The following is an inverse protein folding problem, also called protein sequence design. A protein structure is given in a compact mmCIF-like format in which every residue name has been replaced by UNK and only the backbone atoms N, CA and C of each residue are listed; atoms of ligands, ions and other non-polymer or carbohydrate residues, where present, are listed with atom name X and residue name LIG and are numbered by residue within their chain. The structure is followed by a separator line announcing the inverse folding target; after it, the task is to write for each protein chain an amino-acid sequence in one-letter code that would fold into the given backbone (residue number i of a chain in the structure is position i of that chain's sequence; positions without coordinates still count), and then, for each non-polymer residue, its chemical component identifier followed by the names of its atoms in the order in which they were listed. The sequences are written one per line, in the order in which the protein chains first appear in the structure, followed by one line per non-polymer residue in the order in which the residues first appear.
data_IF_186172281832
#
_entry.id   IF_186172281832
#
_cell.length_a   1.000
_cell.length_b   1.000
_cell.length_c   1.000
_cell.angle_alpha   90.00
_cell.angle_beta   90.00
_cell.angle_gamma   90.00
#
_symmetry.space_group_name_H-M   'P 1'
#
loop_
_entity.id
_entity.type
_entity.pdbx_description
1 polymer ?
#
# COMPACT_ATOMS: atom_id res chain seq x y z
N UNK A 1 -12.43 -49.54 3.86
CA UNK A 1 -11.66 -48.35 4.03
C UNK A 1 -11.98 -47.41 2.66
N UNK A 2 -12.64 -46.49 3.12
CA UNK A 2 -12.96 -45.64 2.04
C UNK A 2 -12.24 -44.25 1.81
N UNK A 3 -11.45 -44.31 0.72
CA UNK A 3 -10.56 -43.07 0.57
C UNK A 3 -10.99 -42.14 0.17
N UNK A 4 -10.65 -41.36 1.53
CA UNK A 4 -11.32 -39.88 1.27
C UNK A 4 -10.60 -39.70 -0.09
N UNK A 5 -11.06 -38.94 -1.24
CA UNK A 5 -10.77 -38.52 -2.53
C UNK A 5 -10.20 -36.60 -1.79
N UNK A 6 -9.28 -36.33 -1.96
CA UNK A 6 -9.13 -34.37 -1.85
C UNK A 6 -9.32 -34.27 -3.33
N UNK A 7 -10.27 -33.56 -2.63
CA UNK A 7 -11.04 -32.61 -4.04
C UNK A 7 -9.95 -31.51 -4.07
N UNK A 8 -8.94 -31.66 -4.72
CA UNK A 8 -7.86 -30.43 -4.77
C UNK A 8 -9.00 -29.01 -5.43
N UNK A 9 -9.07 -28.20 -4.23
CA UNK A 9 -10.14 -27.15 -4.58
C UNK A 9 -9.35 -26.44 -5.58
N UNK A 10 -9.42 -26.02 -6.80
CA UNK A 10 -8.79 -25.02 -8.07
C UNK A 10 -9.70 -23.89 -7.15
N UNK A 11 -8.77 -23.15 -6.36
CA UNK A 11 -9.13 -21.99 -5.94
C UNK A 11 -7.98 -21.24 -7.26
N UNK A 12 -8.69 -19.98 -8.05
CA UNK A 12 -8.17 -19.97 -8.91
C UNK A 12 -7.59 -18.46 -8.54
N UNK A 13 -5.86 -18.46 -7.94
CA UNK A 13 -4.88 -17.49 -7.29
C UNK A 13 -5.63 -16.16 -7.88
N UNK A 14 -5.73 -15.48 -6.77
CA UNK A 14 -5.93 -13.75 -7.36
C UNK A 14 -5.37 -12.89 -8.14
N UNK A 15 -3.84 -13.38 -8.16
CA UNK A 15 -3.09 -12.71 -8.73
C UNK A 15 -3.22 -13.01 -10.61
N UNK A 16 -3.60 -14.25 -11.06
CA UNK A 16 -3.99 -14.59 -12.23
C UNK A 16 -5.49 -13.30 -12.86
N UNK A 17 -5.91 -12.90 -11.82
CA UNK A 17 -6.92 -11.61 -12.21
C UNK A 17 -6.59 -10.66 -11.61
N UNK A 18 -6.64 -9.83 -12.90
CA UNK A 18 -6.34 -8.09 -12.93
C UNK A 18 -7.97 -7.21 -12.29
N UNK A 19 -7.20 -6.83 -11.50
CA UNK A 19 -8.63 -5.74 -10.75
C UNK A 19 -8.47 -4.80 -11.08
N UNK A 20 -9.75 -3.89 -11.14
CA UNK A 20 -9.55 -2.52 -11.78
C UNK A 20 -10.83 -2.26 -10.13
N UNK A 21 -9.62 -1.24 -9.41
CA UNK A 21 -10.70 -0.90 -7.84
C UNK A 21 -10.75 0.49 -8.34
N UNK A 22 -11.99 0.66 -7.65
CA UNK A 22 -12.55 2.45 -7.53
C UNK A 22 -11.58 3.41 -6.84
N UNK A 23 -10.53 3.92 -7.38
CA UNK A 23 -10.18 5.45 -6.63
C UNK A 23 -11.13 6.61 -6.65
N UNK A 24 -11.52 6.69 -5.60
CA UNK A 24 -12.20 8.10 -5.17
C UNK A 24 -11.37 9.12 -4.84
N UNK A 25 -12.05 10.42 -5.64
CA UNK A 25 -11.50 11.97 -5.20
C UNK A 25 -11.91 12.50 -4.12
N UNK A 26 -11.17 12.98 -3.59
CA UNK A 26 -11.14 13.58 -2.31
C UNK A 26 -10.39 14.65 -2.30
N UNK A 27 -11.13 16.02 -2.53
CA UNK A 27 -10.28 17.21 -1.85
C UNK A 27 -10.08 17.86 -0.88
N UNK A 28 -9.42 16.78 -0.03
CA UNK A 28 -8.63 17.22 0.95
C UNK A 28 -7.54 17.36 1.13
N UNK A 29 -7.41 18.51 1.88
CA UNK A 29 -6.23 19.41 2.45
C UNK A 29 -5.26 18.67 3.00
N UNK A 30 -4.01 18.45 3.16
CA UNK A 30 -2.97 17.87 4.31
C UNK A 30 -2.98 19.56 5.50
N UNK A 31 -3.39 18.85 6.49
CA UNK A 31 -3.36 19.59 7.65
C UNK A 31 -2.29 19.26 9.07
N UNK A 32 -2.45 19.60 9.93
CA UNK A 32 -1.71 19.49 11.15
C UNK A 32 -2.50 18.05 11.74
N UNK A 33 -3.80 18.04 11.48
CA UNK A 33 -4.73 17.11 12.13
C UNK A 33 -4.91 15.76 11.34
N UNK A 34 -3.94 15.81 10.09
CA UNK A 34 -3.94 14.62 9.09
C UNK A 34 -5.19 14.69 7.48
N UNK A 35 -5.43 14.15 7.64
CA UNK A 35 -6.95 13.51 6.27
C UNK A 35 -7.51 12.05 6.98
N UNK A 36 -8.25 12.27 7.37
CA UNK A 36 -9.50 11.00 7.10
C UNK A 36 -10.35 11.19 6.41
N UNK A 37 -10.09 9.58 5.53
CA UNK A 37 -10.61 9.41 4.26
C UNK A 37 -11.68 8.64 4.95
N UNK A 38 -13.08 8.45 4.39
CA UNK A 38 -14.28 8.06 4.69
C UNK A 38 -14.32 6.48 4.37
N UNK A 39 -14.98 5.62 4.68
CA UNK A 39 -14.74 4.52 4.43
C UNK A 39 -15.45 3.64 3.15
N UNK A 40 -15.99 4.18 2.44
CA UNK A 40 -16.07 4.24 0.60
C UNK A 40 -14.66 3.76 0.00
N UNK A 41 -13.66 4.96 0.67
CA UNK A 41 -12.01 4.57 0.10
C UNK A 41 -11.29 3.37 0.79
N UNK A 42 -11.79 2.27 1.53
CA UNK A 42 -11.24 1.40 1.78
C UNK A 42 -10.65 0.29 0.73
N UNK A 43 -9.88 -0.17 0.34
CA UNK A 43 -9.37 -1.13 -0.48
C UNK A 43 -9.26 -2.51 0.05
N UNK A 44 -10.20 -3.26 -0.53
CA UNK A 44 -10.79 -5.07 -0.22
C UNK A 44 -9.28 -5.30 -0.35
N UNK A 45 -9.09 -6.54 0.73
CA UNK A 45 -7.95 -7.37 0.64
C UNK A 45 -8.33 -8.75 0.21
N UNK A 46 -7.78 -8.59 -0.98
CA UNK A 46 -7.95 -10.07 -1.58
C UNK A 46 -7.31 -11.40 -1.42
N UNK A 47 -6.55 -11.43 -0.32
CA UNK A 47 -5.89 -12.46 1.07
C UNK A 47 -6.77 -12.84 1.30
N UNK A 48 -7.50 -12.21 2.38
CA UNK A 48 -8.86 -12.30 3.27
C UNK A 48 -9.87 -13.58 2.32
N UNK A 49 -9.74 -13.83 0.42
CA UNK A 49 -10.47 -14.62 0.22
C UNK A 49 -10.40 -15.96 0.23
N UNK A 50 -9.06 -15.89 0.81
CA UNK A 50 -8.33 -17.44 0.56
C UNK A 50 -8.83 -18.41 1.78
N UNK A 51 -9.32 -17.70 2.89
CA UNK A 51 -9.45 -18.08 4.07
C UNK A 51 -10.92 -19.03 4.09
N UNK A 52 -11.03 -20.44 4.39
CA UNK A 52 -11.87 -21.03 4.68
C UNK A 52 -13.13 -20.56 5.86
N UNK A 53 -12.57 -20.12 6.60
CA UNK A 53 -13.91 -19.59 7.71
C UNK A 53 -14.08 -18.02 7.86
N UNK A 54 -15.25 -17.67 6.98
CA UNK A 54 -15.40 -16.19 7.37
C UNK A 54 -15.51 -15.60 9.07
N UNK A 55 -15.94 -16.53 10.18
CA UNK A 55 -15.88 -15.84 11.00
C UNK A 55 -14.35 -15.90 11.43
N UNK A 56 -13.68 -16.36 11.28
CA UNK A 56 -11.82 -15.91 11.32
C UNK A 56 -11.28 -15.09 10.98
N UNK A 57 -11.81 -14.05 9.70
CA UNK A 57 -11.08 -13.04 8.90
C UNK A 57 -11.48 -12.00 9.61
N UNK A 58 -10.88 -11.72 10.65
CA UNK A 58 -10.87 -9.97 11.15
C UNK A 58 -9.36 -9.75 10.33
N UNK A 59 -9.95 -8.53 9.49
CA UNK A 59 -8.94 -7.95 8.85
C UNK A 59 -8.32 -7.18 10.35
N UNK A 60 -6.62 -7.37 10.44
CA UNK A 60 -5.93 -5.98 11.46
C UNK A 60 -6.16 -4.99 10.60
N UNK A 61 -5.78 -5.01 9.77
CA UNK A 61 -5.79 -3.29 9.22
C UNK A 61 -6.97 -2.88 8.28
N UNK A 62 -7.32 -1.35 8.09
CA UNK A 62 -7.84 -1.15 7.15
C UNK A 62 -7.13 -0.14 6.72
N UNK A 63 -6.86 0.17 5.05
CA UNK A 63 -6.31 0.25 3.95
C UNK A 63 -7.12 1.08 3.00
N UNK A 64 -7.00 2.74 3.33
CA UNK A 64 -8.01 3.47 2.86
C UNK A 64 -6.79 4.07 1.55
N UNK A 65 -7.41 4.52 0.60
CA UNK A 65 -6.70 5.25 -0.71
C UNK A 65 -8.10 6.07 -1.21
N UNK A 66 -7.51 7.29 -1.23
CA UNK A 66 -8.00 8.34 -2.54
C UNK A 66 -7.09 8.79 -3.42
N UNK A 67 -7.55 9.88 -4.09
CA UNK A 67 -6.80 10.88 -5.05
C UNK A 67 -7.37 11.79 -5.00
N UNK A 68 -6.51 12.99 -5.43
CA UNK A 68 -7.11 14.33 -5.87
C UNK A 68 -5.70 14.88 -6.98
N UNK A 69 -5.57 16.12 -7.25
CA UNK A 69 -4.93 16.70 -8.40
C UNK A 69 -3.49 16.98 -7.72
N UNK A 70 -3.44 17.00 -6.71
CA UNK A 70 -2.16 17.25 -5.48
C UNK A 70 -1.53 16.12 -5.39
N UNK A 71 -2.38 14.75 -5.60
CA UNK A 71 -1.46 13.29 -5.03
C UNK A 71 -2.80 12.46 -5.04
N UNK A 72 -1.62 11.34 -4.07
CA UNK A 72 -2.59 10.12 -3.81
C UNK A 72 -2.31 10.51 -1.93
N UNK A 73 -3.02 10.26 -1.69
CA UNK A 73 -3.59 9.57 0.00
C UNK A 73 -3.62 8.47 0.15
N UNK A 74 -3.20 8.90 1.69
CA UNK A 74 -3.09 6.94 2.32
C UNK A 74 -3.44 7.05 3.69
N UNK A 75 -4.79 6.41 4.15
CA UNK A 75 -5.24 6.17 5.29
C UNK A 75 -4.90 4.76 5.58
N UNK A 76 -4.58 4.40 7.24
CA UNK A 76 -3.60 3.32 7.60
C UNK A 76 -4.55 3.18 8.85
N UNK A 77 -5.18 2.05 8.94
CA UNK A 77 -6.00 1.94 10.69
C UNK A 77 -5.36 0.41 11.35
N UNK A 78 -4.07 0.04 11.72
CA UNK A 78 -3.79 -1.28 12.80
C UNK A 78 -4.26 -1.26 13.77
N UNK A 79 -4.67 -2.47 14.24
CA UNK A 79 -6.07 -2.80 15.28
C UNK A 79 -5.21 -4.39 15.48
N UNK A 80 -5.84 -4.55 16.97
CA UNK A 80 -5.41 -6.19 17.65
C UNK A 80 -3.90 -5.96 18.22
N UNK A 81 -3.01 -4.77 17.70
CA UNK A 81 -1.62 -4.87 18.28
C UNK A 81 -1.88 -4.84 19.53
N UNK A 82 -0.89 -5.78 20.78
CA UNK A 82 -0.15 -5.55 22.07
C UNK A 82 0.97 -4.59 22.29
N UNK A 83 1.80 -5.11 21.01
CA UNK A 83 2.97 -4.03 21.09
C UNK A 83 3.06 -3.05 20.85
N UNK A 84 4.05 -1.89 21.07
CA UNK A 84 4.30 -0.64 19.72
C UNK A 84 5.09 -1.22 18.72
N UNK A 85 4.94 -0.71 17.27
CA UNK A 85 5.70 -0.30 16.22
C UNK A 85 7.31 -1.07 16.26
N UNK A 86 7.58 -1.74 15.85
CA UNK A 86 8.94 -2.48 15.87
C UNK A 86 9.51 -1.15 14.42
N UNK A 87 10.32 0.12 14.41
CA UNK A 87 10.84 1.01 13.26
C UNK A 87 11.72 1.34 13.43
N UNK A 88 12.97 1.33 12.10
CA UNK A 88 14.49 2.14 12.40
C UNK A 88 14.46 2.34 11.25
N UNK A 89 14.86 3.48 10.92
CA UNK A 89 15.28 4.24 9.68
C UNK A 89 16.23 3.83 9.09
N UNK A 90 17.30 2.83 9.71
CA UNK A 90 18.51 2.42 9.26
C UNK A 90 18.45 0.92 8.88
N UNK A 91 17.00 0.01 8.83
CA UNK A 91 16.41 -0.65 8.26
C UNK A 91 15.02 -1.15 7.99
N UNK A 92 14.94 0.33 6.86
CA UNK A 92 13.43 0.79 6.73
C UNK A 92 12.35 -0.69 6.03
N UNK A 93 13.28 -1.43 5.25
CA UNK A 93 12.65 -2.05 4.81
C UNK A 93 12.12 -3.36 5.48
N UNK A 94 12.64 -3.69 6.61
CA UNK A 94 12.56 -5.04 7.85
C UNK A 94 11.63 -4.01 8.81
N UNK A 95 11.26 -2.66 8.96
CA UNK A 95 10.71 -2.30 9.84
C UNK A 95 8.87 -2.54 9.76
N UNK A 96 8.30 -2.72 11.14
CA UNK A 96 6.34 -2.18 10.67
C UNK A 96 6.58 -0.89 10.01
N UNK A 97 5.36 -1.26 8.74
CA UNK A 97 4.77 -0.22 8.44
C UNK A 97 4.73 -0.48 6.80
N UNK A 98 4.23 0.22 6.34
CA UNK A 98 3.23 0.21 4.68
C UNK A 98 5.13 0.47 3.68
N UNK A 99 4.93 -0.72 2.55
CA UNK A 99 5.43 -1.10 1.46
C UNK A 99 4.60 -0.50 0.54
N UNK A 100 4.33 1.04 -0.21
CA UNK A 100 3.65 1.32 -1.46
C UNK A 100 4.29 1.31 -2.96
N UNK A 101 3.74 0.58 -3.64
CA UNK A 101 4.28 0.55 -5.05
C UNK A 101 3.11 1.33 -6.20
N UNK A 102 3.54 2.39 -6.84
CA UNK A 102 2.89 2.95 -7.54
C UNK A 102 3.10 3.21 -8.99
N UNK A 103 2.92 3.03 -10.27
CA UNK A 103 2.76 3.09 -11.43
C UNK A 103 2.17 4.03 -12.28
N UNK A 104 2.43 4.96 -12.12
CA UNK A 104 1.76 6.46 -13.00
C UNK A 104 1.00 6.06 -14.35
N UNK A 105 1.74 5.02 -15.35
CA UNK A 105 1.36 4.96 -16.55
C UNK A 105 0.58 3.28 -16.51
N UNK A 106 0.17 3.01 -15.46
CA UNK A 106 0.04 1.50 -15.00
C UNK A 106 0.02 0.58 -16.37
N UNK A 107 1.27 0.54 -16.89
CA UNK A 107 1.78 -0.22 -18.08
C UNK A 107 1.95 -1.55 -17.33
N UNK A 108 1.33 -2.62 -17.74
CA UNK A 108 1.06 -3.95 -16.72
C UNK A 108 1.49 -4.80 -17.57
N UNK A 109 2.46 -4.82 -18.81
CA UNK A 109 3.65 -5.63 -19.22
C UNK A 109 4.76 -5.53 -19.11
N UNK A 110 5.36 -5.03 -18.41
CA UNK A 110 6.60 -4.35 -17.87
C UNK A 110 6.62 -5.58 -16.46
N UNK A 111 7.99 -6.16 -16.84
CA UNK A 111 8.29 -6.95 -15.29
C UNK A 111 9.79 -6.16 -14.86
N UNK A 112 9.94 -5.13 -15.13
CA UNK A 112 11.06 -4.42 -14.48
C UNK A 112 10.44 -2.61 -14.75
N UNK A 113 10.66 -2.55 -13.49
CA UNK A 113 10.19 -0.81 -13.21
C UNK A 113 10.75 -0.18 -13.85
N UNK A 114 10.03 1.27 -14.55
CA UNK A 114 10.57 2.23 -15.52
C UNK A 114 10.92 3.60 -14.21
N UNK A 115 11.05 4.95 -14.89
CA UNK A 115 11.05 6.02 -13.76
C UNK A 115 9.17 6.55 -13.77
N UNK A 116 9.04 5.62 -14.13
CA UNK A 116 7.13 6.12 -13.55
C UNK A 116 6.46 4.90 -12.35
N UNK A 117 7.29 3.97 -12.08
CA UNK A 117 7.13 2.84 -11.24
C UNK A 117 7.88 3.55 -10.14
N UNK A 118 7.22 4.45 -9.03
CA UNK A 118 7.90 4.63 -7.49
C UNK A 118 7.87 3.64 -6.55
N UNK A 119 8.43 3.80 -5.40
CA UNK A 119 8.38 2.96 -4.03
C UNK A 119 8.38 3.44 -3.35
N UNK A 120 7.41 3.93 -2.44
CA UNK A 120 7.25 4.28 -0.99
C UNK A 120 7.53 3.36 0.02
N UNK A 121 8.20 4.41 1.36
CA UNK A 121 7.80 3.66 2.76
C UNK A 121 7.64 4.32 3.70
N UNK A 122 6.31 4.02 4.36
CA UNK A 122 5.71 4.77 5.62
C UNK A 122 6.06 3.61 7.11
N UNK A 123 6.67 4.29 7.82
CA UNK A 123 6.60 4.17 9.02
C UNK A 123 5.81 4.31 10.18
N UNK A 124 5.12 4.27 11.09
CA UNK A 124 4.37 5.01 12.65
C UNK A 124 5.24 5.73 13.14
N UNK A 125 6.81 4.99 13.32
CA UNK A 125 7.55 5.99 14.33
C UNK A 125 8.86 5.71 13.56
N UNK A 126 10.18 5.93 14.34
CA UNK A 126 11.81 5.74 14.09
C UNK A 126 12.16 6.81 13.61
N UNK A 127 11.20 7.88 13.16
CA UNK A 127 12.15 8.75 12.94
C UNK A 127 12.56 9.84 14.34
N UNK A 128 13.39 10.98 13.94
CA UNK A 128 13.43 12.05 15.10
C UNK A 128 14.47 11.42 16.10
N UNK A 129 14.85 12.72 16.99
CA UNK A 129 16.11 11.96 18.16
C UNK A 129 15.52 10.66 19.01
N UNK A 130 14.28 10.95 19.09
CA UNK A 130 13.51 9.95 20.30
C UNK A 130 13.21 8.37 19.78
N UNK A 131 13.01 8.59 18.17
CA UNK A 131 12.57 7.71 17.36
C UNK A 131 10.84 7.41 17.19
N UNK A 132 10.46 8.30 17.67
CA UNK A 132 9.14 8.70 18.10
C UNK A 132 8.30 9.02 17.02
N UNK A 133 8.83 10.09 15.90
CA UNK A 133 8.48 10.32 14.47
C UNK A 133 7.98 9.49 13.67
N UNK A 134 7.02 9.52 12.67
CA UNK A 134 6.73 8.69 11.37
C UNK A 134 7.38 9.04 10.39
N UNK A 135 7.94 8.44 10.09
CA UNK A 135 9.14 8.23 8.91
C UNK A 135 8.17 8.05 7.55
N UNK A 136 8.36 8.55 6.11
CA UNK A 136 8.45 8.67 4.81
C UNK A 136 9.39 8.73 4.16
N UNK A 137 9.61 7.73 3.20
CA UNK A 137 10.48 7.77 2.08
C UNK A 137 10.43 6.99 0.90
N UNK A 138 10.91 7.96 -0.31
CA UNK A 138 10.63 6.72 -0.96
C UNK A 138 11.97 6.49 -1.94
N UNK A 139 12.16 5.10 -2.22
CA UNK A 139 13.13 4.10 -2.33
C UNK A 139 13.27 4.07 -4.33
N UNK A 140 14.49 3.35 -4.02
CA UNK A 140 15.05 3.13 -5.29
C UNK A 140 14.19 1.48 -5.90
N UNK A 141 13.68 0.89 -6.52
CA UNK A 141 12.93 -0.01 -6.94
C UNK A 141 14.13 -1.37 -7.42
N UNK A 142 14.58 -2.21 -6.96
CA UNK A 142 15.63 -3.23 -7.30
C UNK A 142 15.17 -3.49 -8.36
N UNK A 143 16.49 -3.74 -9.72
CA UNK A 143 16.42 -4.55 -10.54
C UNK A 143 15.36 -3.27 -11.75
N UNK A 144 15.34 -2.30 -11.42
CA UNK A 144 14.47 -1.40 -12.33
C UNK A 144 15.39 -0.97 -13.77
N UNK A 145 14.52 -1.03 -14.61
CA UNK A 145 15.51 -0.68 -16.03
C UNK A 145 15.78 1.35 -15.63
N UNK A 146 15.16 1.84 -14.94
CA UNK A 146 15.48 3.10 -15.00
C UNK A 146 14.39 3.34 -13.02
N UNK A 147 15.33 4.22 -12.12
CA UNK A 147 14.85 4.57 -11.22
C UNK A 147 13.67 6.23 -11.75
N UNK A 148 12.51 6.17 -10.84
CA UNK A 148 12.06 7.42 -10.89
C UNK A 148 13.03 8.59 -9.83
N UNK A 149 12.79 9.77 -10.44
CA UNK A 149 13.62 10.83 -9.91
C UNK A 149 12.41 10.71 -7.86
N UNK A 150 13.59 11.01 -7.19
CA UNK A 150 13.42 11.66 -6.29
C UNK A 150 13.39 13.51 -5.59
N UNK A 151 13.32 14.40 -6.82
CA UNK A 151 13.58 15.47 -6.70
C UNK A 151 11.99 16.08 -6.07
N UNK A 152 10.79 15.58 -6.02
CA UNK A 152 9.38 16.04 -5.77
C UNK A 152 9.72 16.45 -4.26
N UNK A 153 10.83 16.17 -3.50
CA UNK A 153 10.32 16.26 -2.16
C UNK A 153 9.59 14.95 -1.46
N UNK A 154 9.96 14.57 0.14
CA UNK A 154 9.12 13.48 0.63
C UNK A 154 7.46 13.63 0.98
N UNK A 155 7.10 12.62 0.56
CA UNK A 155 5.69 12.47 1.00
C UNK A 155 5.22 13.14 2.33
N UNK A 156 4.07 13.28 2.54
CA UNK A 156 3.99 14.27 4.04
C UNK A 156 2.91 12.69 5.02
N UNK A 157 3.63 12.64 6.08
CA UNK A 157 3.09 11.73 7.16
C UNK A 157 2.89 12.20 8.59
N UNK A 158 1.40 11.85 8.50
CA UNK A 158 1.78 11.68 10.32
C UNK A 158 0.85 10.25 10.95
N UNK A 159 1.39 9.90 12.57
CA UNK A 159 0.91 8.96 12.84
C UNK A 159 0.75 9.43 14.07
N UNK A 160 -0.35 8.87 14.64
CA UNK A 160 -0.92 8.79 16.20
C UNK A 160 -1.36 7.30 16.79
N UNK A 161 -0.91 6.97 18.06
CA UNK A 161 -0.76 5.88 18.98
C UNK A 161 -2.28 5.55 19.19
N UNK A 162 -2.68 4.55 18.71
CA UNK A 162 -3.82 4.07 19.68
C UNK A 162 -3.73 2.98 20.26
N UNK A 163 -4.58 2.65 21.86
CA UNK A 163 -4.43 1.60 22.47
C UNK A 163 -4.48 0.56 22.01
N UNK A 164 -4.80 0.13 20.58
CA UNK A 164 -4.68 -1.35 20.38
C UNK A 164 -3.97 -1.20 18.81
N UNK A 165 -3.28 -0.42 18.85
CA UNK A 165 -2.53 -0.31 17.22
C UNK A 165 -2.38 1.26 17.41
N UNK A 166 -2.45 1.17 15.74
CA UNK A 166 -1.91 2.93 15.22
C UNK A 166 -3.32 3.55 14.00
N UNK A 167 -3.20 4.41 13.61
CA UNK A 167 -3.59 5.55 12.74
C UNK A 167 -2.23 5.99 12.03
N UNK A 168 -2.11 5.64 10.59
CA UNK A 168 -0.81 6.22 9.97
C UNK A 168 -1.89 7.01 8.70
N UNK A 169 -0.95 8.34 8.73
CA UNK A 169 -2.13 9.32 7.46
C UNK A 169 -1.02 9.16 6.33
N UNK A 170 -1.18 9.42 4.93
CA UNK A 170 0.26 9.99 4.04
C UNK A 170 -0.63 10.55 2.91
N UNK A 171 0.41 11.75 2.52
CA UNK A 171 0.01 12.54 1.23
C UNK A 171 0.95 12.42 0.30
N UNK A 172 1.06 11.44 -0.64
CA UNK A 172 2.44 11.37 -1.84
C UNK A 172 1.74 12.38 -2.54
N UNK A 173 2.87 13.25 -2.33
CA UNK A 173 2.46 14.51 -3.35
C UNK A 173 2.59 14.43 -4.78
N UNK A 174 1.84 15.45 -6.11
CA UNK A 174 2.01 14.80 -7.42
C UNK A 174 3.48 15.42 -8.14
N UNK A 175 4.10 16.24 -7.40
CA UNK A 175 5.47 16.26 -7.79
C UNK A 175 6.44 15.21 -7.35
N UNK A 176 6.50 14.57 -6.62
CA UNK A 176 6.96 13.30 -6.73
C UNK A 176 6.57 11.97 -7.51
N UNK A 177 4.96 12.75 -7.86
CA UNK A 177 5.15 10.63 -9.08
C UNK A 177 5.12 11.27 -10.29
N UNK A 178 6.52 10.84 -11.23
CA UNK A 178 6.95 11.29 -12.29
C UNK A 178 5.52 10.63 -12.88
N UNK A 179 5.06 11.82 -14.06
CA UNK A 179 4.25 11.50 -14.89
C UNK A 179 2.67 11.26 -14.24
N UNK A 180 2.27 11.80 -12.97
CA UNK A 180 1.41 11.77 -13.09
C UNK A 180 0.06 12.88 -13.33
N UNK A 181 -0.73 12.47 -14.07
CA UNK A 181 -1.42 13.51 -14.91
C UNK A 181 -2.89 12.52 -14.80
N UNK A 182 -4.04 12.93 -13.61
CA UNK A 182 -4.93 12.32 -13.62
C UNK A 182 -6.07 12.52 -14.66
N UNK A 183 -6.15 13.59 -15.00
CA UNK A 183 -6.83 14.05 -16.60
C UNK A 183 -6.22 13.26 -18.01
N UNK A 184 -5.14 12.68 -18.31
CA UNK A 184 -4.93 11.97 -19.18
C UNK A 184 -4.49 10.45 -18.85
N UNK A 185 -4.62 10.52 -17.71
CA UNK A 185 -4.32 8.70 -17.53
C UNK A 185 -4.73 8.75 -16.14
N UNK A 186 -6.17 8.03 -16.13
CA UNK A 186 -7.01 8.08 -14.76
C UNK A 186 -7.03 6.63 -14.33
N UNK A 187 -6.10 5.85 -14.80
CA UNK A 187 -5.30 4.30 -14.27
C UNK A 187 -4.34 4.69 -13.62
N UNK A 188 -3.68 4.22 -12.50
CA UNK A 188 -2.37 3.70 -11.89
C UNK A 188 -2.54 2.48 -11.62
N UNK A 189 -0.67 1.71 -11.21
CA UNK A 189 -0.64 0.31 -10.77
C UNK A 189 -0.10 0.93 -9.81
N UNK A 190 -1.01 0.08 -9.23
CA UNK A 190 -0.99 0.10 -7.54
C UNK A 190 -0.95 -1.25 -6.34
N UNK A 191 0.19 -1.19 -5.61
CA UNK A 191 0.27 -2.53 -4.79
C UNK A 191 0.32 -1.86 -3.47
N UNK A 192 0.57 -2.64 -2.15
CA UNK A 192 0.93 -2.52 -1.07
C UNK A 192 1.32 -3.64 -0.49
N UNK A 193 2.51 -3.52 0.27
CA UNK A 193 2.40 -4.52 2.10
C UNK A 193 2.42 -3.79 3.21
N UNK A 194 1.74 -4.30 4.09
CA UNK A 194 1.63 -3.38 5.13
C UNK A 194 2.31 -4.75 6.38
N UNK A 195 3.68 -4.30 6.47
CA UNK A 195 4.63 -5.94 7.60
C UNK A 195 4.47 -5.09 8.93
N UNK A 196 3.83 -5.98 9.63
CA UNK A 196 4.13 -6.04 10.71
C UNK A 196 4.64 -7.29 11.84
N UNK A 197 5.43 -6.90 13.17
CA UNK A 197 6.06 -8.31 13.53
C UNK A 197 5.37 -8.95 14.46
N UNK A 198 4.68 -8.75 14.91
CA UNK A 198 3.26 -9.04 15.21
C UNK A 198 2.00 -9.44 14.90
N UNK A 199 1.60 -8.69 13.68
CA UNK A 199 0.48 -9.42 12.97
C UNK A 199 0.63 -10.07 12.36
N UNK A 200 2.21 -9.89 11.25
CA UNK A 200 2.20 -10.79 10.17
C UNK A 200 2.07 -9.48 8.64
N UNK A 201 1.88 -10.19 7.67
CA UNK A 201 1.31 -9.19 6.31
C UNK A 201 0.27 -9.39 6.12
N UNK A 202 0.11 -8.33 5.98
CA UNK A 202 -1.77 -7.47 5.19
C UNK A 202 -1.01 -7.04 3.70
N UNK A 203 -1.35 -8.03 2.73
CA UNK A 203 -1.23 -7.69 1.45
C UNK A 203 -2.35 -7.08 0.57
N UNK A 204 -2.36 -6.63 -0.34
CA UNK A 204 -3.33 -6.19 -1.48
C UNK A 204 -3.85 -7.36 -2.07
N UNK A 205 -3.37 -7.77 -2.81
CA UNK A 205 -3.58 -8.97 -4.01
C UNK A 205 -2.25 -10.30 -3.78
N UNK A 206 -1.14 -10.14 -3.89
CA UNK A 206 -0.12 -11.13 -3.98
C UNK A 206 1.34 -10.24 -2.83
N UNK A 207 1.51 -11.66 -2.26
CA UNK A 207 2.82 -11.17 -1.18
C UNK A 207 3.84 -12.10 -1.51
N UNK A 208 4.49 -12.74 -0.40
CA UNK A 208 5.81 -14.17 -1.11
C UNK A 208 5.04 -15.05 -1.41
N UNK A 209 5.30 -15.66 -2.78
CA UNK A 209 6.36 -15.57 -2.64
C UNK A 209 6.98 -14.73 -4.30
N UNK A 210 6.02 -14.19 -4.32
CA UNK A 210 5.56 -13.43 -5.15
C UNK A 210 6.92 -12.00 -5.55
N UNK A 211 7.70 -11.67 -6.84
CA UNK A 211 8.74 -10.77 -6.73
C UNK A 211 7.63 -9.18 -6.75
N UNK A 212 6.59 -9.05 -5.86
CA UNK A 212 5.80 -7.73 -6.54
C UNK A 212 6.50 -6.51 -5.82
N UNK A 213 7.48 -6.27 -5.12
CA UNK A 213 8.70 -5.41 -4.98
C UNK A 213 9.32 -4.95 -6.39
N UNK A 214 9.26 -6.00 -6.69
CA UNK A 214 10.48 -5.30 -8.09
C UNK A 214 9.63 -5.60 -9.34
N UNK A 215 8.38 -6.46 -9.35
CA UNK A 215 7.39 -6.54 -11.22
C UNK A 215 6.29 -5.86 -10.56
N UNK A 216 6.20 -4.56 -12.05
CA UNK A 216 4.78 -4.14 -11.61
C UNK A 216 3.81 -4.50 -12.62
N UNK A 217 4.67 -6.05 -13.01
CA UNK A 217 3.02 -6.45 -13.92
C UNK A 217 2.06 -7.57 -12.85
N UNK A 218 2.79 -7.65 -11.25
CA UNK A 218 2.11 -7.93 -10.28
C UNK A 218 0.77 -7.18 -9.57
N UNK A 219 1.12 -5.92 -10.39
CA UNK A 219 0.45 -4.58 -9.24
C UNK A 219 -0.93 -4.44 -9.54
N UNK A 220 -2.17 -4.27 -9.10
CA UNK A 220 -3.79 -4.35 -9.28
C UNK A 220 -3.49 -2.52 -9.85
N UNK A 221 -4.65 -2.04 -10.68
CA UNK A 221 -4.95 -1.30 -11.28
C UNK A 221 -6.04 -0.53 -10.28
N UNK A 222 -5.63 0.70 -9.65
CA UNK A 222 -6.37 2.03 -9.40
C UNK A 222 -7.19 2.42 -10.27
N UNK A 223 -8.76 2.45 -10.85
CA UNK A 223 -9.41 4.01 -11.70
C UNK A 223 -9.70 4.84 -10.72
N UNK A 224 -8.89 5.98 -11.15
CA UNK A 224 -9.18 7.10 -10.97
C UNK A 224 -10.31 7.85 -11.16
N UNK A 225 -11.80 8.14 -10.12
CA UNK A 225 -13.02 8.18 -10.24
C UNK A 225 -13.37 9.51 -9.33
N UNK A 226 -14.08 10.38 -10.42
CA UNK A 226 -14.33 11.44 -9.62
C UNK A 226 -16.04 10.95 -8.99
N UNK A 227 -16.56 11.66 -7.33
CA UNK A 227 -17.51 11.59 -7.20
C UNK A 227 -18.52 12.43 -7.99
#
# INVERSE_FOLDING_TARGET
MVGKKNEERLIASPFLFRFAIPCLRQDAKWSKKGIQLPEDCSLPCFELLDQTDPKQIQAWADVRVAWNPSGIILNIRVTGKRQPPWCRTSRIEDSDGMAVWINTRNTSEIHRASRFCHEFRFLPSGGGAKMTEPVARQLVIQRAKENASSDGGPPKIRSERRVDGYLLEALIPASTLTGYSPDEHNQLGFHYVLSDREMGQHVMTVGEPFPCDSDPSLWSTLELIEK
#
